data_IF_008494043336
#
_entry.id   IF_008494043336
#
_cell.length_a   1.000
_cell.length_b   1.000
_cell.length_c   1.000
_cell.angle_alpha   90.00
_cell.angle_beta   90.00
_cell.angle_gamma   90.00
#
_symmetry.space_group_name_H-M   'P 1'
#
loop_
_entity.id
_entity.type
_entity.pdbx_description
1 polymer ?
#
# COMPACT_ATOMS: atom_id res chain seq x y z
N UNK A 1 6.38 -8.99 -15.57
CA UNK A 1 4.95 -8.86 -14.21
C UNK A 1 5.76 -7.66 -13.68
N UNK A 2 4.82 -6.23 -14.18
CA UNK A 2 4.87 -4.46 -14.64
C UNK A 2 4.82 -4.72 -12.59
N UNK A 3 5.91 -3.95 -12.47
CA UNK A 3 5.63 -3.57 -10.39
C UNK A 3 5.75 -2.27 -10.66
N UNK A 4 4.57 -1.22 -10.29
CA UNK A 4 4.07 -0.21 -10.10
C UNK A 4 4.94 0.37 -8.71
N UNK A 5 5.42 1.80 -9.01
CA UNK A 5 5.57 2.48 -7.93
C UNK A 5 4.86 4.01 -7.48
N UNK A 6 4.80 3.95 -6.19
CA UNK A 6 4.61 5.50 -6.21
C UNK A 6 5.12 6.44 -6.09
N UNK A 7 5.54 7.77 -6.86
CA UNK A 7 6.39 8.94 -5.85
C UNK A 7 6.04 9.42 -4.68
N UNK A 8 6.40 9.63 -4.16
CA UNK A 8 5.89 10.18 -2.43
C UNK A 8 7.39 11.58 -2.59
N UNK A 9 6.60 12.71 -1.82
CA UNK A 9 7.38 13.72 -1.25
C UNK A 9 7.30 13.68 -0.05
N UNK A 10 8.52 14.54 0.73
CA UNK A 10 8.20 14.41 2.34
C UNK A 10 7.07 14.52 3.26
N UNK A 11 6.23 15.49 2.24
CA UNK A 11 4.82 15.63 3.56
C UNK A 11 3.85 14.11 3.32
N UNK A 12 4.02 13.28 2.32
CA UNK A 12 3.38 12.20 2.08
C UNK A 12 2.62 12.13 1.50
N UNK A 13 2.52 12.94 -0.23
CA UNK A 13 1.42 13.58 -1.37
C UNK A 13 1.92 12.09 -1.90
N UNK A 14 1.74 11.79 -3.12
CA UNK A 14 1.94 11.29 -4.16
C UNK A 14 1.88 12.22 -5.40
N UNK A 15 2.61 11.77 -6.26
CA UNK A 15 2.36 12.36 -7.76
C UNK A 15 1.39 11.58 -8.66
N UNK A 16 0.82 12.70 -9.02
CA UNK A 16 -0.47 12.45 -9.80
C UNK A 16 -0.16 13.22 -11.09
N UNK A 17 -0.35 12.39 -12.75
CA UNK A 17 -0.61 12.76 -13.49
C UNK A 17 -1.91 12.93 -14.14
N UNK A 18 -2.25 14.20 -13.89
CA UNK A 18 -3.66 14.63 -14.16
C UNK A 18 -3.44 15.29 -15.58
N UNK A 19 -4.25 15.03 -16.97
CA UNK A 19 -3.60 15.34 -18.29
C UNK A 19 -2.10 15.34 -18.15
N UNK A 20 -2.20 16.42 -19.01
CA UNK A 20 -0.10 16.82 -19.36
C UNK A 20 0.40 17.51 -17.78
N UNK A 21 -0.44 17.09 -16.93
CA UNK A 21 0.24 18.16 -15.50
C UNK A 21 0.52 16.90 -14.37
N UNK A 22 1.61 17.16 -13.51
CA UNK A 22 1.91 16.85 -12.64
C UNK A 22 1.18 17.51 -11.36
N UNK A 23 0.86 16.93 -10.41
CA UNK A 23 0.22 17.39 -8.99
C UNK A 23 0.80 16.43 -7.89
N UNK A 24 0.95 17.26 -6.96
CA UNK A 24 0.54 16.32 -5.67
C UNK A 24 -0.81 15.95 -4.94
N UNK A 25 -0.83 14.43 -4.78
CA UNK A 25 -2.24 13.93 -4.19
C UNK A 25 -1.92 13.43 -2.77
N UNK A 26 -3.34 13.24 -2.24
CA UNK A 26 -3.30 12.54 -0.66
C UNK A 26 -3.78 11.10 -1.34
N UNK A 27 -4.24 10.70 -2.40
CA UNK A 27 -5.41 9.54 -2.79
C UNK A 27 -4.31 9.00 -3.94
N UNK A 28 -3.90 7.62 -3.84
CA UNK A 28 -3.15 6.67 -4.42
C UNK A 28 -4.34 5.74 -5.76
N UNK A 29 -4.32 7.11 -6.10
CA UNK A 29 -5.18 5.89 -7.66
C UNK A 29 -4.67 5.84 -8.94
N UNK A 30 -5.06 5.17 -9.65
CA UNK A 30 -4.15 5.18 -11.39
C UNK A 30 -3.39 5.84 -11.69
N UNK A 31 -3.80 7.03 -11.55
CA UNK A 31 -2.91 8.10 -11.90
C UNK A 31 -1.80 8.17 -11.06
N UNK A 32 -1.37 7.66 -10.01
CA UNK A 32 -0.37 7.83 -8.96
C UNK A 32 0.61 6.88 -9.60
N UNK A 33 -0.16 6.10 -10.74
CA UNK A 33 0.81 4.65 -10.66
C UNK A 33 2.03 5.27 -11.59
N UNK A 34 3.27 4.57 -11.59
CA UNK A 34 4.46 4.79 -12.28
C UNK A 34 5.27 3.32 -12.33
N UNK A 35 5.83 3.38 -13.79
CA UNK A 35 6.11 2.26 -13.89
C UNK A 35 7.52 2.62 -14.66
N UNK A 36 9.09 2.63 -13.45
CA UNK A 36 10.14 2.54 -13.81
C UNK A 36 10.56 1.80 -15.43
N UNK A 37 11.72 2.34 -16.19
CA UNK A 37 12.46 1.42 -17.33
C UNK A 37 13.75 2.83 -17.32
N UNK A 38 14.63 2.26 -16.85
CA UNK A 38 15.90 3.08 -16.75
C UNK A 38 15.38 4.52 -15.88
N UNK A 39 16.55 5.84 -16.43
CA UNK A 39 15.79 6.89 -16.01
C UNK A 39 14.68 7.73 -16.23
N UNK A 40 13.73 6.58 -16.47
CA UNK A 40 12.45 7.41 -17.19
C UNK A 40 11.24 7.10 -16.31
N UNK A 41 10.05 7.03 -16.00
CA UNK A 41 9.24 6.85 -15.45
C UNK A 41 7.76 6.99 -15.96
N UNK A 42 6.97 6.16 -16.57
CA UNK A 42 5.82 6.16 -17.06
C UNK A 42 4.47 6.05 -16.03
N UNK A 43 3.51 6.83 -16.40
CA UNK A 43 2.30 7.19 -15.60
C UNK A 43 1.43 5.68 -15.99
N UNK A 44 0.40 4.55 -15.51
CA UNK A 44 -0.11 3.49 -15.79
C UNK A 44 -1.58 4.52 -15.69
N UNK A 45 -1.85 5.41 -15.55
CA UNK A 45 -3.52 6.04 -16.07
C UNK A 45 -3.73 7.07 -17.29
N UNK A 46 -2.18 7.61 -17.45
CA UNK A 46 -2.27 8.30 -18.79
C UNK A 46 -1.37 8.14 -19.96
N UNK A 47 -0.55 7.07 -19.47
CA UNK A 47 0.91 6.88 -20.21
C UNK A 47 1.85 8.04 -20.45
N UNK A 48 2.13 8.95 -19.74
CA UNK A 48 2.77 10.53 -19.42
C UNK A 48 4.11 9.81 -19.15
N UNK A 49 5.13 10.12 -19.75
CA UNK A 49 6.59 9.89 -19.19
C UNK A 49 7.32 11.05 -18.42
N UNK A 50 8.24 10.78 -17.87
CA UNK A 50 9.13 12.00 -17.07
C UNK A 50 10.10 11.42 -16.78
N UNK A 51 11.85 12.07 -17.07
CA UNK A 51 12.52 11.98 -16.53
C UNK A 51 12.68 11.75 -15.30
N UNK A 52 13.24 11.21 -14.96
CA UNK A 52 13.04 10.77 -13.57
C UNK A 52 14.14 10.15 -12.66
N UNK A 53 15.28 10.20 -12.02
CA UNK A 53 16.00 9.03 -11.18
C UNK A 53 15.59 9.04 -9.69
N UNK A 54 15.46 7.87 -8.83
CA UNK A 54 15.09 7.91 -7.19
C UNK A 54 15.81 8.64 -6.42
N UNK A 55 15.26 10.17 -5.64
CA UNK A 55 15.83 10.89 -5.04
C UNK A 55 15.19 12.43 -6.26
N UNK A 56 15.56 12.26 -7.43
CA UNK A 56 15.00 13.66 -7.92
C UNK A 56 14.10 14.52 -7.49
N UNK A 57 14.68 15.69 -7.13
CA UNK A 57 13.37 16.66 -6.82
C UNK A 57 12.35 17.13 -8.54
N UNK A 58 11.02 16.92 -7.62
CA UNK A 58 9.96 17.03 -8.80
C UNK A 58 8.80 18.46 -8.64
N UNK A 59 8.88 18.85 -8.67
CA UNK A 59 8.46 20.56 -8.72
C UNK A 59 8.91 21.04 -7.55
N UNK A 60 10.38 20.60 -7.12
CA UNK A 60 10.98 21.38 -5.98
C UNK A 60 11.21 20.76 -4.97
N UNK A 61 10.24 19.63 -4.88
CA UNK A 61 9.97 19.02 -3.77
C UNK A 61 11.22 17.67 -3.65
N UNK A 62 11.72 16.89 -2.91
CA UNK A 62 12.40 16.01 -2.79
C UNK A 62 11.43 14.74 -2.85
N UNK A 63 11.60 13.64 -3.26
CA UNK A 63 10.93 13.05 -3.77
C UNK A 63 11.25 11.10 -3.47
N UNK A 64 10.81 10.27 -3.38
CA UNK A 64 11.18 8.88 -3.02
C UNK A 64 10.20 8.09 -3.38
N UNK A 65 10.82 6.73 -3.79
CA UNK A 65 9.54 5.63 -4.31
C UNK A 65 9.29 4.70 -3.22
N UNK A 66 7.84 4.50 -2.97
CA UNK A 66 7.66 3.67 -2.21
C UNK A 66 6.72 2.69 -3.45
N UNK A 67 6.76 1.48 -2.56
CA UNK A 67 6.02 -0.03 -3.36
C UNK A 67 4.69 0.41 -3.76
N UNK A 68 4.51 -0.07 -5.18
CA UNK A 68 3.22 0.21 -5.66
C UNK A 68 2.66 -1.47 -5.45
N UNK A 69 1.40 -1.25 -6.79
CA UNK A 69 0.76 -2.66 -6.51
C UNK A 69 1.18 -3.45 -8.14
N UNK A 70 0.91 -4.30 -8.48
CA UNK A 70 1.15 -5.02 -10.00
C UNK A 70 -0.13 -5.25 -10.66
N UNK A 71 -0.69 -4.24 -10.34
CA UNK A 71 -2.07 -3.77 -10.68
C UNK A 71 -2.43 -2.50 -11.18
N UNK A 72 -3.30 -1.72 -11.86
CA UNK A 72 -3.87 -0.38 -11.03
C UNK A 72 -4.59 -0.64 -10.38
N UNK A 73 -5.11 0.82 -9.10
CA UNK A 73 -6.31 0.67 -8.42
C UNK A 73 -7.41 0.27 -9.03
N UNK A 74 -7.54 0.83 -10.19
CA UNK A 74 -9.08 0.37 -10.25
C UNK A 74 -9.53 -1.25 -11.09
N UNK A 75 -8.10 -1.48 -11.41
CA UNK A 75 -8.48 -3.01 -12.04
C UNK A 75 -8.26 -3.73 -10.19
N UNK A 76 -8.50 -3.96 -9.66
CA UNK A 76 -8.60 -4.28 -8.01
C UNK A 76 -9.81 -3.96 -7.84
N UNK A 77 -10.16 -2.63 -8.15
CA UNK A 77 -11.70 -2.00 -7.83
C UNK A 77 -12.39 -2.95 -8.16
N UNK A 78 -12.07 -3.55 -9.84
CA UNK A 78 -13.26 -4.12 -10.53
C UNK A 78 -13.65 -5.21 -10.17
N UNK A 79 -12.15 -6.07 -10.11
CA UNK A 79 -11.97 -7.67 -9.40
C UNK A 79 -12.68 -7.82 -7.90
N UNK A 80 -12.73 -6.61 -6.63
CA UNK A 80 -13.13 -6.46 -5.69
C UNK A 80 -15.21 -6.07 -6.17
N UNK A 81 -15.87 -5.36 -6.97
CA UNK A 81 -17.12 -5.07 -7.15
C UNK A 81 -17.57 -6.51 -7.64
N UNK A 82 -16.79 -7.34 -8.99
CA UNK A 82 -17.39 -8.22 -8.94
C UNK A 82 -17.08 -9.89 -8.10
N UNK A 83 -16.40 -9.75 -7.54
CA UNK A 83 -15.97 -11.24 -6.80
C UNK A 83 -16.22 -10.90 -5.57
N UNK A 84 -16.71 -10.03 -4.57
CA UNK A 84 -16.45 -9.41 -3.25
C UNK A 84 -14.89 -9.53 -2.82
N UNK A 85 -14.03 -9.68 -3.78
CA UNK A 85 -12.51 -10.22 -3.16
C UNK A 85 -11.83 -9.74 -4.16
N UNK A 86 -10.42 -9.01 -3.75
CA UNK A 86 -9.11 -8.68 -4.70
C UNK A 86 -8.13 -9.19 -4.18
N UNK A 87 -7.12 -9.20 -4.47
CA UNK A 87 -5.69 -9.37 -3.98
C UNK A 87 -4.45 -8.63 -4.16
N UNK A 88 -4.76 -7.33 -3.08
CA UNK A 88 -3.62 -6.39 -3.89
C UNK A 88 -2.06 -7.19 -3.48
N UNK A 89 -1.36 -7.53 -4.63
CA UNK A 89 0.32 -8.21 -4.35
C UNK A 89 1.51 -6.69 -4.46
N UNK A 90 2.56 -7.30 -3.77
CA UNK A 90 3.50 -5.80 -3.39
C UNK A 90 3.38 -4.92 -2.27
N UNK A 91 2.43 -4.66 -1.65
CA UNK A 91 1.84 -3.99 -0.72
C UNK A 91 3.07 -4.08 0.31
N UNK A 92 3.34 -5.03 0.63
CA UNK A 92 4.75 -4.96 2.07
C UNK A 92 5.76 -5.98 1.38
N UNK A 93 6.73 -4.92 1.68
CA UNK A 93 8.27 -5.87 1.07
C UNK A 93 8.70 -6.81 1.45
N UNK A 94 9.65 -8.02 0.82
CA UNK A 94 10.04 -8.70 1.80
C UNK A 94 10.90 -8.99 3.28
N UNK A 95 11.64 -7.83 3.37
CA UNK A 95 12.01 -7.20 4.64
C UNK A 95 11.18 -7.06 5.37
N UNK A 96 9.89 -6.48 5.29
CA UNK A 96 8.93 -6.13 6.21
C UNK A 96 7.92 -7.40 6.63
N UNK A 97 8.11 -8.01 5.23
CA UNK A 97 7.56 -9.58 5.69
C UNK A 97 8.23 -10.46 6.71
N UNK A 98 10.05 -10.64 6.93
CA UNK A 98 10.64 -11.36 7.78
C UNK A 98 10.65 -10.32 9.19
N UNK A 99 10.59 -9.42 9.16
CA UNK A 99 10.32 -8.91 10.63
C UNK A 99 8.97 -8.68 11.31
N UNK A 100 8.05 -8.72 10.30
CA UNK A 100 6.67 -9.30 10.62
C UNK A 100 6.58 -10.43 11.37
N UNK A 101 7.11 -11.45 10.34
CA UNK A 101 7.26 -12.95 11.41
C UNK A 101 7.69 -13.16 12.54
N UNK A 102 9.10 -12.29 12.63
CA UNK A 102 9.93 -12.47 13.63
C UNK A 102 9.31 -11.65 14.79
N UNK A 103 8.54 -11.04 14.91
CA UNK A 103 7.60 -9.92 15.61
C UNK A 103 6.78 -10.79 16.31
N UNK A 104 5.93 -11.66 15.57
CA UNK A 104 5.24 -12.46 15.24
C UNK A 104 5.60 -13.76 16.34
N UNK A 105 6.80 -14.33 15.78
CA UNK A 105 7.16 -15.50 16.80
C UNK A 105 7.51 -14.66 18.67
N UNK A 106 8.04 -13.59 18.91
CA UNK A 106 8.52 -13.33 19.73
C UNK A 106 6.93 -12.61 20.68
N UNK A 107 5.90 -12.46 19.95
CA UNK A 107 5.00 -12.03 20.53
C UNK A 107 4.25 -13.30 21.24
N UNK A 108 3.98 -14.27 20.58
CA UNK A 108 3.67 -15.78 20.04
C UNK A 108 3.93 -15.90 21.73
N UNK A 109 5.68 -16.23 21.95
CA UNK A 109 6.36 -16.96 22.81
C UNK A 109 6.20 -16.53 24.04
N UNK A 110 5.64 -15.14 23.86
CA UNK A 110 5.07 -14.03 25.01
C UNK A 110 3.97 -14.25 25.95
N UNK A 111 2.77 -14.47 24.56
CA UNK A 111 1.37 -14.13 25.28
C UNK A 111 0.66 -15.58 25.16
N UNK A 112 1.05 -16.51 24.29
CA UNK A 112 0.48 -17.48 23.99
C UNK A 112 1.16 -18.81 24.06
N UNK A 113 1.99 -18.84 24.81
CA UNK A 113 2.83 -20.18 26.00
C UNK A 113 1.91 -21.32 26.05
N UNK A 114 0.64 -20.91 26.35
CA UNK A 114 -0.16 -21.96 27.14
C UNK A 114 -1.50 -22.16 25.94
N UNK A 115 -0.93 -21.62 24.80
CA UNK A 115 -1.90 -22.39 23.82
C UNK A 115 -1.71 -23.34 22.62
N UNK A 116 -2.60 -24.91 22.94
CA UNK A 116 -1.81 -25.52 22.47
C UNK A 116 -1.62 -25.56 20.85
N UNK A 117 -0.73 -26.45 19.78
CA UNK A 117 -0.55 -25.98 18.81
C UNK A 117 -1.51 -26.58 17.91
N UNK A 118 -2.63 -27.22 18.53
CA UNK A 118 -3.78 -28.13 17.75
C UNK A 118 -5.65 -27.55 18.46
N UNK A 119 -5.54 -26.67 19.49
CA UNK A 119 -6.79 -26.10 19.95
C UNK A 119 -7.79 -25.29 18.56
N UNK A 120 -6.91 -24.84 17.87
CA UNK A 120 -7.16 -24.31 16.52
C UNK A 120 -8.06 -22.53 16.85
N UNK A 121 -7.70 -22.34 17.86
CA UNK A 121 -7.97 -21.26 18.36
C UNK A 121 -6.87 -20.30 17.62
N UNK A 122 -7.19 -19.27 16.79
CA UNK A 122 -6.13 -18.48 16.86
C UNK A 122 -6.56 -17.01 17.05
N UNK A 123 -6.21 -16.68 18.33
CA UNK A 123 -6.55 -15.55 19.29
C UNK A 123 -5.63 -14.70 18.38
N UNK A 124 -5.83 -13.15 17.51
CA UNK A 124 -5.09 -12.33 16.92
C UNK A 124 -5.29 -10.79 18.28
N UNK A 125 -4.85 -11.49 19.82
CA UNK A 125 -4.62 -10.83 21.45
C UNK A 125 -4.03 -9.47 20.83
N UNK A 126 -5.31 -8.86 20.77
CA UNK A 126 -4.47 -6.61 20.92
C UNK A 126 -4.55 -6.52 19.28
N UNK A 127 -5.05 -5.14 19.17
CA UNK A 127 -4.85 -4.75 17.78
C UNK A 127 -3.66 -4.25 17.09
N UNK A 128 -3.58 -4.00 15.92
CA UNK A 128 -2.26 -4.13 14.90
C UNK A 128 -0.98 -3.29 15.41
N UNK A 129 -0.92 -2.19 16.20
CA UNK A 129 -0.37 -1.46 16.55
C UNK A 129 1.23 -1.48 17.46
N UNK A 130 0.84 -3.11 17.78
CA UNK A 130 2.56 -3.39 18.22
C UNK A 130 3.40 -4.11 16.70
N UNK A 131 2.95 -3.83 15.82
CA UNK A 131 3.66 -4.12 14.32
C UNK A 131 3.05 -2.79 13.30
N UNK A 132 4.38 -1.84 13.06
CA UNK A 132 4.29 -0.88 12.17
C UNK A 132 4.51 -1.43 10.82
N UNK A 133 5.24 -2.17 10.45
CA UNK A 133 4.90 -3.03 9.23
C UNK A 133 3.59 -3.36 8.53
N UNK A 134 2.99 -4.03 9.90
CA UNK A 134 1.18 -4.21 9.72
C UNK A 134 0.47 -3.37 9.94
N UNK A 135 0.76 -1.84 10.34
CA UNK A 135 0.14 -0.98 10.27
C UNK A 135 0.11 -0.06 8.64
N UNK A 136 1.32 -0.41 8.10
CA UNK A 136 1.82 0.26 6.84
C UNK A 136 1.11 -0.46 5.64
N UNK A 137 0.60 -1.95 6.26
CA UNK A 137 0.04 -2.71 5.10
C UNK A 137 -1.71 -2.29 5.37
N UNK A 138 -1.78 -1.99 6.31
CA UNK A 138 -3.34 -2.13 6.08
C UNK A 138 -3.49 -0.82 6.37
N UNK A 139 -2.88 0.44 6.27
CA UNK A 139 -3.03 1.57 5.65
C UNK A 139 -2.32 2.18 4.38
N UNK A 140 -1.97 1.03 3.53
CA UNK A 140 -1.31 1.03 2.59
C UNK A 140 -2.64 2.32 1.77
N UNK A 141 -1.88 3.61 0.99
CA UNK A 141 -2.87 4.14 -0.13
C UNK A 141 -3.65 3.52 -0.91
N UNK A 142 -3.01 2.76 -1.67
CA UNK A 142 -4.14 1.85 -2.70
C UNK A 142 -4.96 1.19 -2.02
N UNK A 143 -4.41 0.31 -0.94
CA UNK A 143 -5.49 -0.42 -0.09
C UNK A 143 -6.65 0.81 0.26
N UNK A 144 -6.11 1.92 0.89
CA UNK A 144 -7.94 2.86 1.46
C UNK A 144 -8.11 3.36 0.21
N UNK A 145 -7.80 3.19 -0.87
CA UNK A 145 -8.38 3.93 -2.32
C UNK A 145 -9.23 3.18 -2.90
N UNK A 146 -8.69 2.24 -3.02
CA UNK A 146 -9.65 0.83 -3.25
C UNK A 146 -10.83 0.63 -1.72
N UNK A 147 -10.69 0.36 -0.79
CA UNK A 147 -11.88 0.82 0.26
C UNK A 147 -12.29 1.99 0.19
N UNK A 148 -12.32 3.21 0.06
CA UNK A 148 -13.22 4.56 -0.34
C UNK A 148 -14.17 4.86 -1.52
N UNK A 149 -13.43 4.41 -2.68
CA UNK A 149 -13.99 4.18 -4.03
C UNK A 149 -14.76 2.63 -3.93
N UNK A 150 -14.96 1.38 -3.25
CA UNK A 150 -15.69 0.64 -3.18
C UNK A 150 -16.76 0.70 -2.53
N UNK A 151 -16.74 1.33 -1.51
CA UNK A 151 -17.31 1.97 -0.44
C UNK A 151 -18.44 3.26 -0.64
N UNK A 152 -17.72 3.84 -1.19
CA UNK A 152 -18.39 5.63 -1.82
C UNK A 152 -18.19 6.09 -0.68
N UNK A 153 -17.00 6.62 0.27
CA UNK A 153 -16.58 6.80 1.40
C UNK A 153 -15.49 7.75 1.56
N UNK A 154 -15.21 9.03 1.95
CA UNK A 154 -13.87 9.17 1.90
C UNK A 154 -13.38 9.02 3.58
N UNK A 155 -14.56 8.63 4.15
CA UNK A 155 -14.32 8.43 5.73
C UNK A 155 -14.06 7.21 6.54
N UNK A 156 -12.82 6.36 6.29
CA UNK A 156 -11.91 5.27 6.28
C UNK A 156 -11.67 5.11 7.87
N UNK A 157 -12.79 4.38 8.91
CA UNK A 157 -11.97 4.03 10.37
C UNK A 157 -11.19 2.82 10.30
N UNK A 158 -10.33 2.42 10.96
CA UNK A 158 -9.23 1.52 10.69
C UNK A 158 -10.39 0.84 12.57
N UNK A 159 -11.04 0.03 12.46
CA UNK A 159 -11.76 -1.13 13.48
C UNK A 159 -11.32 -2.55 13.74
N UNK A 160 -10.56 -3.27 14.70
CA UNK A 160 -10.52 -3.96 14.71
C UNK A 160 -11.75 -4.49 15.72
N UNK A 161 -12.18 -5.61 15.67
CA UNK A 161 -13.55 -5.71 16.54
C UNK A 161 -12.87 -5.84 18.00
N UNK A 162 -14.16 -5.61 19.08
CA UNK A 162 -13.80 -5.30 20.19
C UNK A 162 -13.39 -6.91 20.72
N UNK A 163 -12.47 -6.96 21.30
CA UNK A 163 -12.22 -8.73 22.04
C UNK A 163 -13.07 -8.68 23.01
#
# INVERSE_FOLDING_TARGET
>A
MTIYSLVKNRAGYFLRAKGSKLEFTSLAGDHCMWSQKGDFLTNAGNGIEISYRPGDKIQGHDTDLSPGSSQRPSEHLTELRRNGMTVVNGLIDPDAIARIKQQYAQRRARLHTDETPYDGFFWMGGGLHWCADLVRAVSHPIALWIMQEFMQTSDIHFCHEPI
#
